data_IF_860792102275
#
_entry.id   IF_860792102275
#
_cell.length_a   1.000
_cell.length_b   1.000
_cell.length_c   1.000
_cell.angle_alpha   90.00
_cell.angle_beta   90.00
_cell.angle_gamma   90.00
#
_symmetry.space_group_name_H-M   'P 1'
#
loop_
_entity.id
_entity.type
_entity.pdbx_description
1 polymer ?
#
# COMPACT_ATOMS: atom_id res chain seq x y z
N UNK A 1 25.29 -35.25 8.11
CA UNK A 1 24.87 -34.31 9.61
C UNK A 1 24.66 -33.37 8.76
N UNK A 2 23.56 -32.40 9.69
CA UNK A 2 22.56 -31.54 9.05
C UNK A 2 23.03 -30.20 8.45
N UNK A 3 22.28 -29.71 7.39
CA UNK A 3 22.31 -28.64 6.46
C UNK A 3 22.43 -27.56 7.20
N UNK A 4 23.56 -26.05 7.10
CA UNK A 4 23.05 -25.09 7.55
C UNK A 4 23.09 -23.80 6.70
N UNK A 5 21.33 -23.94 5.91
CA UNK A 5 20.79 -23.48 4.90
C UNK A 5 20.72 -21.89 5.92
N UNK A 6 21.85 -21.37 5.37
CA UNK A 6 21.63 -19.81 5.07
C UNK A 6 20.10 -19.30 4.35
N UNK A 7 18.97 -19.62 5.14
CA UNK A 7 17.91 -18.80 4.68
C UNK A 7 17.53 -17.45 4.89
N UNK A 8 18.34 -16.80 3.81
CA UNK A 8 18.35 -15.22 4.40
C UNK A 8 16.87 -14.29 4.09
N UNK A 9 17.24 -13.86 5.81
CA UNK A 9 16.18 -13.14 6.24
C UNK A 9 15.16 -12.18 5.20
N UNK A 10 14.16 -13.12 4.94
CA UNK A 10 12.78 -12.76 3.95
C UNK A 10 12.56 -11.38 4.56
N UNK A 11 12.89 -10.15 3.64
CA UNK A 11 12.32 -9.03 4.02
C UNK A 11 10.92 -9.16 4.00
N UNK A 12 10.09 -9.05 4.96
CA UNK A 12 8.99 -8.86 5.36
C UNK A 12 9.09 -6.99 4.54
N UNK A 13 8.52 -7.34 3.48
CA UNK A 13 8.11 -5.97 2.35
C UNK A 13 6.82 -5.91 3.15
N UNK A 14 6.50 -5.91 4.25
CA UNK A 14 5.57 -4.76 4.50
C UNK A 14 6.04 -3.46 4.75
N UNK A 15 5.85 -2.43 4.01
CA UNK A 15 6.17 -0.77 3.35
C UNK A 15 6.23 -0.44 5.15
N UNK A 16 7.05 0.20 5.70
CA UNK A 16 7.00 1.23 6.76
C UNK A 16 5.44 1.99 6.96
N UNK A 17 4.90 2.33 8.10
CA UNK A 17 4.11 3.37 8.28
C UNK A 17 4.20 4.44 7.56
N UNK A 18 5.55 4.93 7.57
CA UNK A 18 6.03 5.91 6.70
C UNK A 18 5.25 6.40 5.10
N UNK A 19 6.27 4.73 5.02
CA UNK A 19 5.81 4.53 3.61
C UNK A 19 4.44 3.93 2.99
N UNK A 20 3.35 3.49 3.72
CA UNK A 20 1.92 3.46 3.45
C UNK A 20 2.06 4.89 3.88
N UNK A 21 1.46 5.65 5.02
CA UNK A 21 1.39 6.73 4.71
C UNK A 21 1.88 7.41 3.53
N UNK A 22 2.41 7.99 3.30
CA UNK A 22 3.19 8.38 1.89
C UNK A 22 2.36 8.25 0.28
N UNK A 23 2.37 6.47 0.39
CA UNK A 23 1.32 5.62 -0.91
C UNK A 23 0.04 6.38 -0.69
N UNK A 24 -0.30 6.72 0.54
CA UNK A 24 -1.76 7.05 0.59
C UNK A 24 -2.61 8.15 -0.31
N UNK A 25 -1.43 9.02 0.39
CA UNK A 25 -1.64 10.56 0.05
C UNK A 25 -1.78 10.61 -1.34
N UNK A 26 -0.11 9.56 -1.77
CA UNK A 26 -0.07 10.10 -3.51
C UNK A 26 -1.31 9.28 -4.33
N UNK A 27 -1.96 8.14 -3.79
CA UNK A 27 -3.09 8.07 -4.29
C UNK A 27 -4.63 8.18 -4.31
N UNK A 28 -4.49 9.19 -3.27
CA UNK A 28 -5.51 10.51 -2.69
C UNK A 28 -6.01 10.86 -4.16
N UNK A 29 -4.64 12.01 -4.00
CA UNK A 29 -4.32 12.88 -5.09
C UNK A 29 -4.61 12.28 -6.65
N UNK A 30 -3.95 11.28 -6.72
CA UNK A 30 -4.56 10.32 -8.26
C UNK A 30 -6.14 10.12 -8.26
N UNK A 31 -6.44 9.77 -7.41
CA UNK A 31 -7.95 9.30 -7.25
C UNK A 31 -8.91 11.24 -7.59
N UNK A 32 -8.55 12.24 -7.05
CA UNK A 32 -9.43 13.40 -6.71
C UNK A 32 -8.89 13.62 -8.41
N UNK A 33 -7.55 13.39 -9.42
CA UNK A 33 -6.98 14.03 -10.65
C UNK A 33 -7.92 13.08 -11.17
N UNK A 34 -8.12 12.00 -10.97
CA UNK A 34 -8.83 10.70 -11.86
C UNK A 34 -10.66 11.32 -11.63
N UNK A 35 -10.93 11.66 -10.91
CA UNK A 35 -12.25 12.57 -10.46
C UNK A 35 -12.23 13.60 -11.50
N UNK A 36 -11.29 14.46 -11.77
CA UNK A 36 -10.99 16.06 -12.10
C UNK A 36 -11.39 15.52 -13.87
N UNK A 37 -10.84 14.19 -14.45
CA UNK A 37 -10.58 13.96 -15.58
C UNK A 37 -11.97 13.24 -16.10
N UNK A 38 -12.62 13.38 -15.39
CA UNK A 38 -13.97 12.19 -15.37
C UNK A 38 -13.68 10.63 -15.78
N UNK A 39 -12.40 10.26 -14.77
CA UNK A 39 -12.57 8.74 -14.98
C UNK A 39 -12.92 8.31 -13.74
N UNK A 40 -13.74 8.08 -13.16
CA UNK A 40 -14.68 7.23 -12.09
C UNK A 40 -14.18 5.92 -11.73
N UNK A 41 -13.79 5.24 -12.49
CA UNK A 41 -13.84 3.99 -12.57
C UNK A 41 -12.26 3.61 -12.23
N UNK A 42 -11.48 4.56 -12.26
CA UNK A 42 -9.65 4.37 -12.08
C UNK A 42 -9.95 5.43 -10.37
N UNK A 43 -10.94 6.19 -10.33
CA UNK A 43 -10.96 6.77 -8.98
C UNK A 43 -11.19 5.77 -7.89
N UNK A 44 -12.00 4.92 -7.91
CA UNK A 44 -13.15 4.03 -7.14
C UNK A 44 -11.74 2.93 -7.24
N UNK A 45 -10.79 2.81 -7.99
CA UNK A 45 -9.90 1.47 -8.09
C UNK A 45 -8.53 2.15 -7.24
N UNK A 46 -8.24 3.15 -7.18
CA UNK A 46 -7.04 3.95 -6.87
C UNK A 46 -7.87 3.76 -4.42
N UNK A 47 -8.98 4.16 -4.77
CA UNK A 47 -9.65 4.02 -3.29
C UNK A 47 -9.71 3.12 -2.39
N UNK A 48 -10.17 1.97 -3.27
CA UNK A 48 -10.17 0.77 -2.87
C UNK A 48 -8.33 0.28 -2.25
N UNK A 49 -7.53 0.99 -3.05
CA UNK A 49 -6.21 0.67 -2.86
C UNK A 49 -5.58 1.24 -1.68
N UNK A 50 -6.32 2.75 -1.53
CA UNK A 50 -6.15 3.44 -0.20
C UNK A 50 -7.07 2.58 1.38
N UNK A 51 -8.06 2.34 0.73
CA UNK A 51 -8.78 1.52 2.15
C UNK A 51 -7.93 0.34 2.61
N UNK A 52 -7.58 -0.74 1.67
CA UNK A 52 -6.57 -1.77 1.93
C UNK A 52 -5.39 -1.36 2.80
N UNK A 53 -4.50 -0.08 1.95
CA UNK A 53 -3.64 0.48 3.09
C UNK A 53 -4.09 0.92 4.25
N UNK A 54 -5.04 1.82 4.65
CA UNK A 54 -5.29 2.29 6.13
C UNK A 54 -5.86 1.12 6.86
N UNK A 55 -6.24 -0.04 6.22
CA UNK A 55 -6.71 -1.52 6.64
C UNK A 55 -5.14 -2.21 7.49
N UNK A 56 -4.69 -2.02 6.77
CA UNK A 56 -2.92 -2.69 7.12
C UNK A 56 -2.54 -1.66 8.23
N UNK A 57 -2.26 -0.42 8.42
CA UNK A 57 -1.93 0.37 8.87
C UNK A 57 -2.89 0.48 10.54
N UNK A 58 -4.16 0.24 10.09
CA UNK A 58 -5.00 -0.01 11.83
C UNK A 58 -4.68 -1.22 12.21
N UNK A 59 -4.22 -2.17 11.47
CA UNK A 59 -4.15 -3.42 11.95
C UNK A 59 -2.82 -3.60 13.12
N UNK A 60 -1.68 -2.51 12.47
CA UNK A 60 -0.54 -2.68 13.39
C UNK A 60 -0.40 -2.00 14.72
N UNK A 61 -1.77 -1.18 14.73
CA UNK A 61 -2.01 0.25 15.98
C UNK A 61 -2.09 -0.85 17.33
#
# INVERSE_FOLDING_TARGET
MAPATGKLGGMDRRMSDNELRRAIHVLRDRADEARSHGRPEDAEGLEKTIRDYQDEMAQRL
#
